data_IF_120585068100
#
_entry.id   IF_120585068100
#
_cell.length_a   1.000
_cell.length_b   1.000
_cell.length_c   1.000
_cell.angle_alpha   90.00
_cell.angle_beta   90.00
_cell.angle_gamma   90.00
#
_symmetry.space_group_name_H-M   'P 1'
#
loop_
_entity.id
_entity.type
_entity.pdbx_description
1 polymer ?
#
# COMPACT_ATOMS: atom_id res chain seq x y z
N UNK A 1 11.86 -1.37 -37.34
CA UNK A 1 12.32 -1.65 -39.16
C UNK A 1 12.47 0.57 -38.85
N UNK A 2 13.51 0.97 -39.16
CA UNK A 2 13.95 2.22 -39.34
C UNK A 2 13.68 2.32 -40.70
N UNK A 3 13.05 4.04 -40.72
CA UNK A 3 12.63 4.85 -42.15
C UNK A 3 13.90 4.44 -43.15
N UNK A 4 13.71 3.47 -44.33
CA UNK A 4 14.75 3.67 -45.15
C UNK A 4 15.04 4.64 -45.82
N UNK A 5 15.92 5.79 -46.10
CA UNK A 5 15.68 7.26 -46.89
C UNK A 5 15.95 8.51 -46.20
N UNK A 6 15.84 8.40 -44.60
CA UNK A 6 15.73 9.89 -43.85
C UNK A 6 17.23 10.09 -43.54
N UNK A 7 17.67 11.26 -44.01
CA UNK A 7 19.40 11.91 -44.13
C UNK A 7 19.27 12.89 -42.73
N UNK A 8 18.51 12.42 -41.92
CA UNK A 8 19.31 12.86 -40.08
C UNK A 8 18.95 11.61 -39.44
N UNK A 9 19.85 11.62 -38.21
CA UNK A 9 19.34 10.39 -37.16
C UNK A 9 18.25 10.60 -36.59
N UNK A 10 17.42 11.70 -36.11
CA UNK A 10 16.53 12.10 -35.94
C UNK A 10 15.46 11.70 -36.67
N UNK A 11 14.82 12.05 -37.77
CA UNK A 11 14.03 11.48 -38.45
C UNK A 11 14.12 9.98 -38.71
N UNK A 12 15.42 9.10 -38.56
CA UNK A 12 14.96 7.62 -38.69
C UNK A 12 14.16 6.97 -37.43
N UNK A 13 13.85 7.57 -36.23
CA UNK A 13 13.53 8.01 -35.15
C UNK A 13 11.76 8.12 -35.23
N UNK A 14 11.28 8.46 -35.74
CA UNK A 14 9.80 10.02 -35.96
C UNK A 14 9.23 8.59 -35.85
N UNK A 15 9.13 7.04 -36.79
CA UNK A 15 8.42 6.60 -36.37
C UNK A 15 8.12 5.40 -35.04
N UNK A 16 9.36 5.78 -33.95
CA UNK A 16 9.51 5.43 -32.81
C UNK A 16 8.44 6.23 -32.09
N UNK A 17 7.89 7.26 -32.06
CA UNK A 17 7.37 8.43 -31.81
C UNK A 17 5.82 8.25 -31.41
N UNK A 18 5.10 8.43 -30.68
CA UNK A 18 5.60 7.94 -29.55
C UNK A 18 5.64 6.83 -29.46
N UNK A 19 6.60 6.28 -28.30
CA UNK A 19 7.06 4.70 -28.20
C UNK A 19 5.87 4.46 -27.01
N UNK A 20 4.55 4.26 -27.61
CA UNK A 20 3.62 3.54 -26.38
C UNK A 20 3.72 1.97 -26.05
N UNK A 21 4.81 2.37 -25.13
CA UNK A 21 5.13 1.03 -24.12
C UNK A 21 3.34 1.08 -23.73
N UNK A 22 3.15 0.00 -24.42
CA UNK A 22 1.28 -0.20 -24.07
C UNK A 22 1.67 -0.52 -22.39
N UNK A 23 1.59 0.10 -21.59
CA UNK A 23 1.76 0.17 -19.54
C UNK A 23 0.17 -0.55 -19.64
N UNK A 24 -0.61 -1.56 -20.53
CA UNK A 24 -1.56 -2.28 -20.23
C UNK A 24 -1.32 -3.43 -19.73
N UNK A 25 -0.22 -4.00 -19.77
CA UNK A 25 0.03 -5.13 -19.42
C UNK A 25 0.95 -4.99 -17.99
N UNK A 26 1.45 -3.74 -17.72
CA UNK A 26 2.10 -3.59 -16.67
C UNK A 26 1.17 -3.47 -15.17
N UNK A 27 0.02 -2.52 -15.61
CA UNK A 27 -1.49 -2.49 -15.33
C UNK A 27 -2.21 -3.58 -14.94
N UNK A 28 -2.37 -4.40 -15.52
CA UNK A 28 -2.91 -5.91 -15.51
C UNK A 28 -1.98 -6.86 -14.33
N UNK A 29 -0.71 -6.89 -14.69
CA UNK A 29 0.14 -7.76 -13.49
C UNK A 29 0.24 -7.09 -12.20
N UNK A 30 -0.18 -5.48 -12.14
CA UNK A 30 -0.31 -4.91 -11.05
C UNK A 30 -1.77 -5.12 -10.56
N UNK A 31 -2.31 -5.15 -11.27
CA UNK A 31 -3.57 -5.35 -10.41
C UNK A 31 -3.96 -7.00 -10.08
N UNK A 32 -3.36 -7.74 -10.93
CA UNK A 32 -3.15 -9.08 -10.56
C UNK A 32 -2.45 -9.70 -9.51
N UNK A 33 -1.14 -8.83 -9.08
CA UNK A 33 -0.30 -8.82 -8.26
C UNK A 33 -1.47 -7.90 -6.55
N UNK A 34 -2.42 -7.12 -6.92
CA UNK A 34 -3.05 -6.35 -5.87
C UNK A 34 -4.56 -7.74 -5.66
N UNK A 35 -5.03 -7.84 -6.45
CA UNK A 35 -6.12 -9.12 -6.38
C UNK A 35 -5.64 -10.32 -5.68
N UNK A 36 -4.42 -10.85 -6.11
CA UNK A 36 -4.07 -12.49 -5.30
C UNK A 36 -3.81 -11.66 -3.60
N UNK A 37 -2.98 -10.58 -3.53
CA UNK A 37 -2.60 -10.15 -2.09
C UNK A 37 -3.83 -9.93 -0.98
N UNK A 38 -4.92 -9.15 -1.83
CA UNK A 38 -5.93 -8.37 -1.18
C UNK A 38 -7.52 -8.82 -1.31
N UNK A 39 -7.28 -9.50 -2.23
CA UNK A 39 -9.19 -10.11 -2.91
C UNK A 39 -9.22 -11.69 -2.58
N UNK A 40 -8.74 -12.32 -1.64
CA UNK A 40 -9.42 -13.46 -0.80
C UNK A 40 -10.37 -13.34 -0.95
N UNK A 41 -10.81 -14.30 -1.97
CA UNK A 41 -13.05 -14.49 -1.45
C UNK A 41 -13.27 -15.18 -1.27
N UNK A 42 -12.43 -16.51 0.02
CA UNK A 42 -12.85 -16.69 1.08
C UNK A 42 -13.42 -15.99 2.13
N UNK A 43 -12.54 -14.98 2.22
CA UNK A 43 -12.27 -13.97 3.77
C UNK A 43 -13.61 -12.99 3.00
N UNK A 44 -14.58 -12.97 2.44
CA UNK A 44 -15.56 -12.12 2.16
C UNK A 44 -16.63 -11.74 3.25
N UNK A 45 -16.47 -12.77 4.00
CA UNK A 45 -17.21 -12.52 5.58
C UNK A 45 -16.06 -11.25 6.21
N UNK A 46 -15.00 -11.23 6.65
CA UNK A 46 -13.80 -10.29 6.95
C UNK A 46 -14.01 -8.99 6.86
N UNK A 47 -14.38 -8.14 7.62
CA UNK A 47 -14.82 -6.75 7.50
C UNK A 47 -13.11 -6.29 7.54
N UNK A 48 -13.21 -5.08 6.39
CA UNK A 48 -11.75 -4.70 5.93
C UNK A 48 -11.22 -5.13 4.45
N UNK A 49 -11.76 -6.37 4.59
CA UNK A 49 -10.82 -7.34 3.00
C UNK A 49 -11.49 -6.44 1.84
N UNK A 50 -10.86 -6.42 0.93
CA UNK A 50 -11.38 -5.96 -0.90
C UNK A 50 -12.61 -7.27 -0.76
N UNK A 51 -12.48 -8.67 -0.32
CA UNK A 51 -13.93 -9.45 -0.89
C UNK A 51 -14.72 -9.28 -0.14
N UNK A 52 -14.56 -8.42 1.42
CA UNK A 52 -16.02 -7.93 1.83
C UNK A 52 -16.52 -6.92 1.02
N UNK A 53 -15.68 -5.77 0.49
CA UNK A 53 -16.37 -4.65 0.04
C UNK A 53 -16.87 -4.87 -1.25
N UNK A 54 -16.41 -5.62 -1.97
CA UNK A 54 -16.82 -6.44 -3.39
C UNK A 54 -18.32 -6.70 -3.27
N UNK A 55 -18.43 -7.57 -1.74
CA UNK A 55 -19.98 -7.98 -1.60
C UNK A 55 -20.91 -6.73 -1.80
N UNK A 56 -20.63 -6.01 -0.63
CA UNK A 56 -21.19 -4.40 -0.33
C UNK A 56 -21.28 -4.04 -1.19
N UNK A 57 -20.71 -4.01 -2.47
CA UNK A 57 -20.64 -3.36 -3.45
C UNK A 57 -21.41 -3.81 -4.74
N UNK A 58 -22.03 -5.33 -4.40
CA UNK A 58 -22.41 -6.19 -5.01
C UNK A 58 -21.94 -6.57 -6.82
N UNK A 59 -20.31 -6.49 -6.67
CA UNK A 59 -19.54 -6.58 -7.72
C UNK A 59 -19.23 -7.94 -7.83
N UNK A 60 -20.08 -8.35 -8.44
CA UNK A 60 -19.74 -10.29 -8.65
C UNK A 60 -18.83 -10.43 -9.45
N UNK A 61 -18.78 -9.69 -10.67
CA UNK A 61 -18.26 -9.47 -11.89
C UNK A 61 -16.78 -9.59 -11.33
N UNK A 62 -16.17 -9.33 -10.27
CA UNK A 62 -14.88 -9.20 -10.15
C UNK A 62 -14.40 -10.51 -9.35
N UNK A 63 -13.62 -11.38 -10.01
CA UNK A 63 -13.39 -12.88 -9.42
C UNK A 63 -11.93 -13.25 -9.08
N UNK A 64 -11.13 -12.29 -9.29
CA UNK A 64 -9.60 -12.11 -9.37
C UNK A 64 -8.94 -12.65 -10.89
N UNK A 65 -9.33 -13.06 -11.53
CA UNK A 65 -9.14 -13.23 -12.64
C UNK A 65 -9.08 -12.22 -13.67
N UNK A 66 -8.01 -11.60 -13.51
CA UNK A 66 -7.81 -9.86 -13.88
C UNK A 66 -7.77 -10.05 -15.58
N UNK A 67 -6.78 -10.66 -15.81
CA UNK A 67 -6.74 -11.47 -17.48
C UNK A 67 -8.11 -11.46 -18.64
N UNK A 68 -8.70 -12.21 -18.12
CA UNK A 68 -10.38 -12.42 -18.28
C UNK A 68 -11.32 -11.16 -18.37
N UNK A 69 -11.37 -10.05 -17.35
CA UNK A 69 -11.98 -9.27 -16.56
C UNK A 69 -11.31 -8.03 -16.34
N UNK A 70 -9.86 -7.34 -16.99
CA UNK A 70 -9.44 -6.42 -16.93
C UNK A 70 -9.81 -5.21 -16.52
N UNK A 71 -11.38 -5.20 -17.50
CA UNK A 71 -12.10 -3.59 -16.94
C UNK A 71 -12.94 -3.50 -15.66
N UNK A 72 -13.16 -4.87 -15.61
CA UNK A 72 -14.17 -4.71 -14.26
C UNK A 72 -13.39 -4.73 -12.85
N UNK A 73 -12.16 -5.29 -12.88
CA UNK A 73 -11.07 -5.36 -11.52
C UNK A 73 -10.49 -3.42 -11.60
N UNK A 74 -10.34 -3.08 -12.87
CA UNK A 74 -9.93 -2.10 -12.79
C UNK A 74 -10.82 -0.75 -12.10
N UNK A 75 -11.97 -1.27 -12.75
CA UNK A 75 -13.26 0.12 -12.23
C UNK A 75 -13.43 -0.21 -10.50
N UNK A 76 -13.12 -2.08 -10.13
CA UNK A 76 -13.52 -1.72 -8.94
C UNK A 76 -12.21 -1.11 -7.79
N UNK A 77 -11.06 -1.78 -8.33
CA UNK A 77 -10.13 -0.68 -7.34
C UNK A 77 -9.72 0.64 -7.92
N UNK A 78 -10.11 1.29 -8.77
CA UNK A 78 -10.33 2.55 -8.56
C UNK A 78 -11.32 3.02 -7.75
N UNK A 79 -12.74 2.59 -8.01
CA UNK A 79 -13.53 2.78 -7.01
C UNK A 79 -13.51 2.71 -5.08
N UNK A 80 -12.85 1.54 -5.40
CA UNK A 80 -12.49 1.20 -3.51
C UNK A 80 -11.30 2.21 -3.24
N UNK A 81 -10.47 2.42 -4.08
CA UNK A 81 -9.60 3.63 -3.70
C UNK A 81 -9.94 4.91 -3.78
N UNK A 82 -10.79 5.30 -4.25
CA UNK A 82 -11.49 6.47 -4.12
C UNK A 82 -12.11 6.98 -2.92
N UNK A 83 -12.75 5.54 -3.00
CA UNK A 83 -13.71 5.80 -1.60
C UNK A 83 -12.76 5.92 -0.45
N UNK A 84 -11.74 4.97 0.41
CA UNK A 84 -10.43 5.12 0.84
C UNK A 84 -10.13 6.54 1.04
N UNK A 85 -9.96 7.59 -0.42
CA UNK A 85 -9.30 8.57 0.18
C UNK A 85 -10.17 9.65 0.21
N UNK A 86 -11.58 9.06 0.01
CA UNK A 86 -12.73 10.46 0.24
C UNK A 86 -12.68 10.42 1.95
N UNK A 87 -12.75 8.97 2.53
CA UNK A 87 -12.64 8.94 4.01
C UNK A 87 -11.95 9.62 4.41
N UNK A 88 -10.15 9.64 4.13
CA UNK A 88 -9.06 9.89 4.66
C UNK A 88 -8.78 11.69 4.76
N UNK A 89 -9.68 12.21 3.55
CA UNK A 89 -9.69 13.69 2.73
C UNK A 89 -11.13 14.23 4.19
N UNK A 90 -12.39 13.19 4.05
CA UNK A 90 -12.98 13.69 5.29
C UNK A 90 -12.61 13.91 6.97
N UNK A 91 -11.94 12.98 7.13
CA UNK A 91 -11.23 12.82 8.52
C UNK A 91 -9.95 13.28 8.83
N UNK A 92 -8.99 14.25 7.41
CA UNK A 92 -8.62 15.03 7.82
C UNK A 92 -9.30 16.51 8.33
N UNK A 93 -10.32 16.63 7.05
CA UNK A 93 -10.82 17.79 7.11
C UNK A 93 -12.00 18.30 8.26
N UNK A 94 -12.20 17.01 9.18
CA UNK A 94 -13.69 16.84 10.04
C UNK A 94 -15.29 17.06 8.95
N UNK A 95 -15.02 16.62 7.68
CA UNK A 95 -15.96 16.60 7.33
C UNK A 95 -16.75 14.93 8.01
N UNK A 96 -18.55 15.23 8.49
CA UNK A 96 -19.13 14.20 8.61
C UNK A 96 -20.23 13.68 7.29
N UNK A 97 -20.28 14.99 6.73
CA UNK A 97 -21.81 14.43 5.77
C UNK A 97 -21.30 15.16 4.22
N UNK A 98 -21.20 15.10 3.12
CA UNK A 98 -21.31 15.80 1.58
C UNK A 98 -21.62 17.18 2.21
N UNK A 99 -22.49 17.62 2.53
CA UNK A 99 -22.99 19.00 3.04
C UNK A 99 -22.29 19.67 3.73
N UNK A 100 -21.70 18.78 4.36
CA UNK A 100 -21.09 19.52 5.82
C UNK A 100 -20.14 20.59 5.66
N UNK A 101 -19.55 21.71 5.95
CA UNK A 101 -18.57 22.47 6.06
C UNK A 101 -17.08 21.48 6.76
N UNK A 102 -15.78 21.84 6.20
CA UNK A 102 -14.58 21.40 6.80
C UNK A 102 -14.82 22.26 7.98
N UNK A 103 -14.61 21.72 9.26
CA UNK A 103 -14.43 21.88 10.60
C UNK A 103 -12.54 21.71 11.07
N UNK A 104 -11.52 20.84 10.61
CA UNK A 104 -10.34 20.81 10.97
C UNK A 104 -9.42 21.73 9.48
N UNK A 105 -8.46 21.68 9.91
CA UNK A 105 -7.32 21.75 8.68
C UNK A 105 -8.02 23.01 7.52
N UNK A 106 -8.74 24.03 8.06
CA UNK A 106 -9.45 24.74 7.01
C UNK A 106 -8.33 26.02 6.91
N UNK A 107 -8.35 26.67 5.74
CA UNK A 107 -7.45 27.84 5.59
C UNK A 107 -7.51 28.59 6.53
N UNK A 108 -6.79 29.61 6.67
CA UNK A 108 -6.93 30.99 7.87
C UNK A 108 -8.32 31.49 7.46
N UNK A 109 -9.01 32.38 8.38
CA UNK A 109 -10.47 32.92 7.97
C UNK A 109 -10.24 34.64 7.03
N UNK A 110 -9.16 34.95 6.73
CA UNK A 110 -8.69 35.91 5.91
C UNK A 110 -8.39 35.54 4.54
N UNK A 111 -8.31 34.56 4.18
CA UNK A 111 -7.78 34.01 2.76
C UNK A 111 -8.12 34.75 1.65
N UNK A 112 -9.41 35.08 1.76
CA UNK A 112 -10.36 36.11 0.65
C UNK A 112 -9.31 37.54 0.57
N UNK A 113 -8.86 37.85 1.27
CA UNK A 113 -7.69 39.14 1.34
C UNK A 113 -6.41 38.42 0.76
N UNK A 114 -6.28 37.51 0.30
CA UNK A 114 -4.75 37.09 0.19
C UNK A 114 -4.76 37.08 -1.62
N UNK A 115 -3.34 37.83 -1.43
CA UNK A 115 -2.87 37.74 -3.25
C UNK A 115 -2.28 36.35 -3.35
N UNK A 116 -2.77 35.80 -4.67
CA UNK A 116 -2.88 34.81 -5.37
C UNK A 116 -1.53 33.91 -5.30
N UNK A 117 -0.53 34.76 -4.74
CA UNK A 117 0.96 34.00 -3.98
C UNK A 117 0.86 33.17 -2.73
N UNK A 118 -0.13 33.92 -2.10
CA UNK A 118 0.20 33.48 -0.87
C UNK A 118 -0.98 32.91 -0.43
N UNK A 119 -1.97 32.40 -0.97
CA UNK A 119 -3.23 31.92 -1.31
C UNK A 119 -2.91 30.65 -1.81
N UNK A 120 -1.93 30.39 -2.66
CA UNK A 120 -1.00 29.35 -3.35
C UNK A 120 0.08 28.50 -2.13
N UNK A 121 0.85 29.05 -1.34
CA UNK A 121 1.17 28.87 -0.21
C UNK A 121 1.01 28.26 0.45
N UNK A 122 -0.65 28.61 1.04
CA UNK A 122 -1.48 28.54 2.13
C UNK A 122 -2.31 27.06 1.39
N UNK A 123 -2.39 26.90 0.23
CA UNK A 123 -2.97 25.55 -0.26
C UNK A 123 -1.66 24.42 -0.37
N UNK A 124 -0.47 24.40 -0.69
CA UNK A 124 0.53 23.90 -0.59
C UNK A 124 0.79 23.24 0.42
N UNK A 125 0.78 24.17 1.73
CA UNK A 125 1.17 23.93 2.95
C UNK A 125 0.14 23.16 3.42
N UNK A 126 -1.49 23.28 3.07
CA UNK A 126 -2.39 22.56 3.36
C UNK A 126 -2.21 20.59 3.03
N UNK A 127 -2.15 20.73 1.50
CA UNK A 127 -1.61 19.78 0.99
C UNK A 127 -0.22 19.02 1.35
N UNK A 128 0.54 19.11 2.13
CA UNK A 128 2.06 18.97 1.85
C UNK A 128 1.74 17.99 3.42
N UNK A 129 0.96 19.49 4.64
CA UNK A 129 0.67 18.43 5.36
C UNK A 129 -0.70 17.32 5.45
N UNK A 130 -1.00 17.64 4.96
CA UNK A 130 -2.43 16.28 4.09
C UNK A 130 -1.40 14.93 3.77
N UNK A 131 -0.24 15.35 2.78
CA UNK A 131 0.04 14.29 2.23
C UNK A 131 1.12 13.32 2.91
N UNK A 132 1.76 14.02 3.89
CA UNK A 132 2.68 13.46 5.26
C UNK A 132 1.85 12.70 6.15
N UNK A 133 0.29 13.27 6.33
CA UNK A 133 -0.66 11.88 7.18
C UNK A 133 -1.00 11.41 6.18
N UNK A 134 -1.13 11.15 5.03
CA UNK A 134 -1.52 9.99 4.56
C UNK A 134 -0.31 9.10 4.39
N UNK A 135 0.66 9.60 3.68
CA UNK A 135 1.81 8.77 3.51
C UNK A 135 2.51 8.12 4.85
N UNK A 136 2.31 8.69 5.85
CA UNK A 136 3.06 8.07 7.24
C UNK A 136 1.96 6.90 7.83
N UNK A 137 0.64 7.21 7.40
CA UNK A 137 -0.19 6.27 7.69
C UNK A 137 0.16 4.81 6.80
N UNK A 138 0.64 5.16 5.69
CA UNK A 138 1.21 3.91 4.49
C UNK A 138 2.66 3.09 5.09
N UNK A 139 3.19 3.54 5.88
CA UNK A 139 4.49 3.48 6.30
C UNK A 139 4.11 2.49 7.46
N UNK A 140 3.23 2.45 8.27
CA UNK A 140 3.17 1.90 9.14
C UNK A 140 2.86 0.39 9.43
N UNK A 141 2.76 -0.34 8.32
CA UNK A 141 2.65 -1.59 8.17
C UNK A 141 4.00 -2.39 8.00
N UNK A 142 5.47 -1.64 7.96
CA UNK A 142 6.35 -2.03 7.21
C UNK A 142 7.55 -2.28 9.24
N UNK A 143 6.98 -2.12 10.06
CA UNK A 143 7.30 -2.20 11.40
C UNK A 143 6.63 -3.08 12.06
N UNK A 144 6.27 -4.49 11.49
CA UNK A 144 6.24 -5.15 13.02
C UNK A 144 7.73 -5.66 12.90
N UNK A 145 8.29 -5.04 13.59
CA UNK A 145 9.70 -5.46 14.39
C UNK A 145 9.51 -6.44 15.24
N UNK A 146 9.07 -7.71 15.16
CA UNK A 146 8.69 -8.37 16.90
C UNK A 146 9.79 -8.18 16.86
N UNK A 147 10.07 -7.69 18.14
CA UNK A 147 11.07 -8.32 19.21
C UNK A 147 10.64 -9.90 19.92
N UNK A 148 11.87 -10.53 19.40
CA UNK A 148 12.24 -11.86 19.84
C UNK A 148 13.13 -11.89 20.54
N UNK A 149 12.79 -12.42 22.23
CA UNK A 149 13.61 -12.37 23.26
C UNK A 149 14.04 -14.21 22.89
N UNK A 150 14.96 -14.24 22.87
CA UNK A 150 15.67 -15.69 22.94
C UNK A 150 16.57 -16.22 24.48
N UNK A 151 15.62 -17.04 24.98
CA UNK A 151 16.19 -17.46 26.38
C UNK A 151 17.44 -18.93 25.80
N UNK A 152 18.82 -18.52 26.05
CA UNK A 152 19.36 -19.74 26.18
C UNK A 152 20.24 -20.05 27.33
N UNK A 153 20.41 -21.36 27.70
CA UNK A 153 20.50 -21.72 28.92
C UNK A 153 21.81 -22.17 29.08
N UNK A 154 22.97 -21.94 29.33
CA UNK A 154 24.65 -22.56 29.04
C UNK A 154 25.05 -22.19 30.51
N UNK A 155 25.51 -23.98 31.14
CA UNK A 155 26.04 -23.81 32.14
C UNK A 155 25.42 -23.57 32.99
N UNK A 156 24.27 -23.99 33.25
CA UNK A 156 23.09 -23.81 34.09
C UNK A 156 23.08 -22.31 34.53
N UNK A 157 23.55 -21.46 33.68
CA UNK A 157 22.87 -19.52 33.76
C UNK A 157 22.39 -19.45 32.58
N UNK A 158 20.99 -18.77 32.59
CA UNK A 158 20.05 -18.45 31.58
C UNK A 158 20.40 -16.91 31.63
N UNK A 159 20.37 -17.27 30.31
CA UNK A 159 21.14 -15.75 29.44
C UNK A 159 19.64 -15.30 28.69
N UNK A 160 19.53 -14.30 28.89
CA UNK A 160 18.49 -13.71 27.43
C UNK A 160 18.88 -12.93 26.31
N UNK A 161 18.83 -12.93 25.29
CA UNK A 161 19.20 -12.54 24.16
C UNK A 161 18.33 -11.90 23.36
N UNK A 162 18.02 -10.32 23.28
CA UNK A 162 16.79 -9.95 22.32
C UNK A 162 17.67 -9.66 21.22
N UNK A 163 16.67 -10.21 20.20
CA UNK A 163 17.16 -9.97 18.25
C UNK A 163 16.02 -9.08 18.08
N UNK A 164 16.04 -8.37 17.24
CA UNK A 164 15.39 -7.34 16.57
C UNK A 164 14.98 -8.36 15.11
N UNK A 165 14.28 -8.84 14.35
CA UNK A 165 14.03 -9.84 13.46
C UNK A 165 13.00 -9.04 12.22
N UNK A 166 13.74 -8.35 10.90
CA UNK A 166 12.42 -7.73 10.01
C UNK A 166 12.24 -8.76 9.77
N UNK A 167 12.35 -9.80 9.60
CA UNK A 167 11.62 -10.96 8.81
C UNK A 167 11.38 -12.43 8.84
N UNK A 168 9.78 -12.45 9.29
CA UNK A 168 9.28 -13.68 10.29
C UNK A 168 9.62 -15.37 9.32
N UNK A 169 9.82 -15.21 7.95
CA UNK A 169 10.38 -16.31 7.21
C UNK A 169 11.48 -16.75 7.59
N UNK A 170 12.29 -15.84 7.94
CA UNK A 170 13.93 -15.84 8.13
C UNK A 170 14.02 -16.53 9.56
N UNK A 171 13.24 -15.96 10.48
CA UNK A 171 13.17 -16.83 11.78
C UNK A 171 12.74 -18.20 11.77
N UNK A 172 11.55 -18.60 11.21
CA UNK A 172 11.37 -20.09 11.05
C UNK A 172 12.06 -21.12 10.20
N UNK A 173 13.29 -20.62 9.52
CA UNK A 173 14.01 -21.11 9.01
C UNK A 173 15.26 -21.24 10.20
N UNK A 174 15.41 -20.17 10.24
CA UNK A 174 16.78 -20.19 11.69
C UNK A 174 16.92 -20.96 12.63
N UNK A 175 15.56 -21.32 13.50
CA UNK A 175 14.67 -22.02 13.92
C UNK A 175 14.78 -23.42 13.80
N UNK A 176 14.37 -23.94 12.17
CA UNK A 176 14.64 -24.91 11.71
C UNK A 176 15.99 -25.54 11.72
N UNK A 177 17.16 -24.60 11.57
CA UNK A 177 18.37 -25.10 11.19
C UNK A 177 19.04 -25.43 12.84
N UNK A 178 18.48 -24.52 13.80
CA UNK A 178 19.44 -24.65 15.32
C UNK A 178 18.57 -26.45 15.71
N UNK A 179 17.66 -26.53 15.33
CA UNK A 179 17.00 -28.21 15.56
C UNK A 179 17.40 -28.87 14.95
N UNK A 180 18.49 -29.43 13.89
CA UNK A 180 19.38 -29.98 13.28
C UNK A 180 20.26 -30.56 14.18
N UNK A 181 20.97 -29.67 14.58
CA UNK A 181 22.54 -30.12 15.20
C UNK A 181 22.37 -30.29 16.95
N UNK A 182 21.30 -30.92 17.19
CA UNK A 182 21.70 -31.72 18.22
C UNK A 182 21.52 -31.08 20.16
N UNK A 183 20.92 -29.77 19.85
CA UNK A 183 21.19 -28.98 20.86
C UNK A 183 20.13 -28.84 21.79
N UNK A 184 19.79 -28.82 23.13
CA UNK A 184 17.96 -29.09 23.58
C UNK A 184 17.08 -28.40 23.34
N UNK A 185 16.21 -28.44 23.47
CA UNK A 185 14.99 -28.33 22.70
C UNK A 185 14.52 -26.39 23.37
N UNK A 186 15.05 -25.55 22.50
CA UNK A 186 14.38 -24.49 23.23
C UNK A 186 13.10 -24.04 22.92
N UNK A 187 12.29 -23.09 23.73
CA UNK A 187 10.98 -22.70 23.93
C UNK A 187 11.36 -21.11 23.06
N UNK A 188 9.99 -21.35 22.25
CA UNK A 188 9.97 -19.94 21.25
C UNK A 188 8.86 -19.10 22.18
N UNK A 189 9.37 -18.21 22.86
CA UNK A 189 7.89 -17.72 23.53
C UNK A 189 7.74 -16.22 23.08
N UNK A 190 6.20 -16.15 21.83
CA UNK A 190 6.32 -15.21 21.08
C UNK A 190 5.12 -14.66 22.09
N UNK A 191 5.33 -13.00 22.44
CA UNK A 191 5.04 -12.64 23.75
C UNK A 191 3.12 -12.42 22.73
N UNK A 192 2.02 -12.76 23.28
CA UNK A 192 0.78 -12.12 22.74
C UNK A 192 0.66 -10.96 23.28
N UNK A 193 0.72 -9.57 22.31
CA UNK A 193 -0.12 -8.67 22.33
C UNK A 193 -1.46 -8.90 22.88
#
# INVERSE_FOLDING_TARGET
MLLAGSHTRIERCENLSPVVVEFFHTLQDFLEKLCKKFLIINKSRDKGTLAHIRVIIQRSNVNGQVKSRFKQHEDFISTVGKAYLIEMIQEYFGIENVDSLPTKNTPPKNVEFFHEKRLQMVFDNILDKFMDEVLTVFDLEQSIASTIQLELNIDDKKHIVTAVVNDIDAVKTASALLSIEGAQPFRLVIPRS
#
